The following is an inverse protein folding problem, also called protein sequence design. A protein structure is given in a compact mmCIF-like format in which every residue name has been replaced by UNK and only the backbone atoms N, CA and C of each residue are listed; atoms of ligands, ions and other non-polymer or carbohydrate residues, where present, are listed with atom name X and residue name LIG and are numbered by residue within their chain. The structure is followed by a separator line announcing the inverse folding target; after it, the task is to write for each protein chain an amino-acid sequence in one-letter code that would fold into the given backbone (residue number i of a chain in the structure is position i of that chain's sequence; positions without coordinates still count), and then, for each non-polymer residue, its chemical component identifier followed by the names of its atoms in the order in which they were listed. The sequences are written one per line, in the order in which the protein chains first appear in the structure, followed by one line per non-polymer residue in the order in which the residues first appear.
data_IF_831793132383
#
_entry.id   IF_831793132383
#
_cell.length_a   1.000
_cell.length_b   1.000
_cell.length_c   1.000
_cell.angle_alpha   90.00
_cell.angle_beta   90.00
_cell.angle_gamma   90.00
#
_symmetry.space_group_name_H-M   'P 1'
#
loop_
_entity.id
_entity.type
_entity.pdbx_description
1 polymer ?
#
# COMPACT_ATOMS: atom_id res chain seq x y z
N UNK A 1 8.74 13.50 -7.69
CA UNK A 1 7.57 12.15 -7.74
C UNK A 1 6.23 12.88 -6.90
N UNK A 2 4.93 12.66 -7.77
CA UNK A 2 3.52 12.95 -7.15
C UNK A 2 3.20 12.31 -5.47
N UNK A 3 3.89 11.68 -5.14
CA UNK A 3 3.49 10.87 -3.92
C UNK A 3 2.47 10.00 -4.34
N UNK A 4 1.23 9.75 -3.14
CA UNK A 4 0.74 8.42 -3.22
C UNK A 4 -0.70 9.35 -4.07
N UNK A 5 -1.87 9.02 -4.31
CA UNK A 5 -3.13 9.47 -4.99
C UNK A 5 -4.14 8.48 -4.18
N UNK A 6 -4.75 9.30 -3.51
CA UNK A 6 -6.35 8.56 -3.21
C UNK A 6 -7.29 7.70 -3.49
N UNK A 7 -7.32 6.92 -3.03
CA UNK A 7 -8.38 5.67 -3.86
C UNK A 7 -9.62 6.07 -3.20
N UNK A 8 -10.41 6.03 -4.63
CA UNK A 8 -11.62 6.99 -4.48
C UNK A 8 -12.68 6.50 -5.43
N UNK A 9 -12.32 5.40 -6.28
CA UNK A 9 -13.67 4.31 -7.04
C UNK A 9 -13.38 3.13 -6.90
N UNK A 10 -13.61 2.15 -5.43
CA UNK A 10 -13.41 1.12 -6.03
C UNK A 10 -13.54 0.71 -4.19
N UNK A 11 -13.58 -0.86 -4.15
CA UNK A 11 -13.71 -1.60 -2.75
C UNK A 11 -12.59 -2.29 -2.46
N UNK A 12 -11.52 -2.39 -1.44
CA UNK A 12 -10.58 -3.57 -1.44
C UNK A 12 -11.26 -4.42 -0.59
N UNK A 13 -11.34 -5.50 -1.67
CA UNK A 13 -11.67 -6.71 -1.18
C UNK A 13 -10.32 -7.51 0.00
N UNK A 14 -11.21 -8.77 0.64
CA UNK A 14 -10.51 -9.64 1.23
C UNK A 14 -9.70 -9.13 2.95
N UNK A 15 -8.42 -9.77 3.15
CA UNK A 15 -7.84 -9.43 4.65
C UNK A 15 -7.19 -8.02 4.50
N UNK A 16 -6.85 -7.35 3.64
CA UNK A 16 -6.48 -5.96 3.66
C UNK A 16 -7.70 -4.87 3.79
N UNK A 17 -8.66 -5.31 3.30
CA UNK A 17 -9.73 -4.48 3.47
C UNK A 17 -10.74 -4.65 4.93
N UNK A 18 -10.45 -5.65 4.94
CA UNK A 18 -11.29 -5.83 5.99
C UNK A 18 -10.91 -5.63 7.53
N UNK A 19 -9.30 -5.57 7.30
CA UNK A 19 -8.43 -5.09 8.47
C UNK A 19 -8.55 -3.71 8.79
N UNK A 20 -8.66 -2.92 7.42
CA UNK A 20 -9.24 -1.55 7.78
C UNK A 20 -9.77 -0.90 7.86
N UNK A 21 -11.16 -1.78 7.70
CA UNK A 21 -12.65 -1.41 8.31
C UNK A 21 -12.74 -1.69 9.71
N UNK A 22 -12.34 -2.77 10.19
CA UNK A 22 -11.91 -3.30 11.54
C UNK A 22 -11.16 -2.10 12.82
N UNK A 23 -10.36 -1.58 11.39
CA UNK A 23 -9.54 -0.59 12.51
C UNK A 23 -10.01 0.43 12.57
N UNK A 24 -11.21 1.60 11.79
CA UNK A 24 -12.35 2.19 11.82
C UNK A 24 -13.21 2.04 12.80
N UNK A 25 -13.66 0.07 13.24
CA UNK A 25 -14.76 0.49 14.09
C UNK A 25 -14.17 0.45 15.32
N UNK A 26 -12.89 0.36 15.22
CA UNK A 26 -11.80 0.02 16.99
C UNK A 26 -11.14 1.53 17.30
N UNK A 27 -11.80 2.88 16.11
CA UNK A 27 -11.08 3.73 15.91
C UNK A 27 -9.57 4.06 16.05
N UNK A 28 -8.63 3.29 15.63
CA UNK A 28 -7.68 2.93 15.02
C UNK A 28 -6.66 3.19 13.74
N UNK A 29 -6.10 4.04 13.93
CA UNK A 29 -5.62 5.19 12.47
C UNK A 29 -4.96 3.99 11.65
N UNK A 30 -5.09 3.80 10.19
CA UNK A 30 -4.85 2.71 9.55
C UNK A 30 -4.92 3.09 8.18
N UNK A 31 -3.91 3.26 7.53
CA UNK A 31 -3.94 3.03 5.92
C UNK A 31 -3.70 1.91 4.83
N UNK A 32 -4.29 1.86 3.31
CA UNK A 32 -3.99 0.41 2.71
C UNK A 32 -3.06 1.49 1.08
N UNK A 33 -1.91 0.29 1.43
CA UNK A 33 -1.14 0.84 0.37
C UNK A 33 -1.64 0.03 -1.06
N UNK A 34 -1.61 0.37 -2.37
CA UNK A 34 -2.18 -0.03 -2.88
C UNK A 34 -1.01 0.16 -4.24
N UNK A 35 0.00 -1.18 -4.87
CA UNK A 35 0.09 -1.02 -5.77
C UNK A 35 -0.27 -1.62 -7.23
N UNK A 36 -0.24 -0.75 -7.97
CA UNK A 36 -1.00 -0.82 -9.35
C UNK A 36 -0.06 -2.21 -10.04
N UNK A 37 -0.76 -3.31 -10.58
CA UNK A 37 -0.29 -4.56 -11.23
C UNK A 37 -0.54 -4.68 -12.50
N UNK A 38 0.10 -5.42 -13.27
CA UNK A 38 -0.20 -5.30 -14.81
C UNK A 38 -1.61 -6.97 -14.60
N UNK A 39 -1.57 -7.35 -13.46
CA UNK A 39 -2.58 -9.35 -13.66
C UNK A 39 -1.95 -9.86 -12.11
N UNK A 40 -2.29 -10.63 -12.14
CA UNK A 40 -2.57 -11.52 -10.90
C UNK A 40 -1.61 -12.59 -10.40
N UNK A 41 -0.44 -12.70 -11.07
CA UNK A 41 0.80 -12.52 -11.19
C UNK A 41 1.56 -12.43 -10.03
N UNK A 42 2.47 -12.67 -9.21
CA UNK A 42 3.60 -12.13 -8.63
C UNK A 42 4.13 -11.08 -9.60
N UNK A 43 4.48 -9.60 -8.96
CA UNK A 43 5.15 -8.62 -9.57
C UNK A 43 6.29 -7.95 -8.08
N UNK A 44 7.11 -8.55 -8.80
CA UNK A 44 8.02 -7.93 -7.84
C UNK A 44 8.30 -6.05 -7.82
N UNK A 45 7.86 -5.61 -9.43
CA UNK A 45 7.87 -4.02 -9.12
C UNK A 45 7.02 -3.44 -8.43
N UNK A 46 6.06 -3.69 -8.78
CA UNK A 46 4.57 -3.79 -8.06
C UNK A 46 5.05 -3.56 -6.44
N UNK A 47 5.60 -4.92 -5.98
CA UNK A 47 5.79 -4.90 -4.80
C UNK A 47 7.14 -3.86 -4.02
N UNK A 48 7.92 -4.11 -4.67
CA UNK A 48 9.04 -2.79 -4.33
C UNK A 48 8.52 -1.63 -4.42
N UNK A 49 7.67 -1.11 -5.53
CA UNK A 49 6.90 0.53 -5.21
C UNK A 49 6.37 0.70 -4.13
N UNK A 50 5.70 -0.27 -3.50
CA UNK A 50 4.89 0.16 -2.36
C UNK A 50 5.65 0.04 -1.08
N UNK A 51 6.89 -0.63 -1.15
CA UNK A 51 7.72 -0.96 -0.01
C UNK A 51 8.28 0.59 -0.02
N UNK A 52 8.96 1.33 -1.31
CA UNK A 52 9.56 1.91 -1.12
C UNK A 52 9.06 3.44 -0.49
N UNK A 53 7.72 3.58 -1.03
CA UNK A 53 6.80 4.47 -0.85
C UNK A 53 6.64 4.43 0.72
N UNK A 54 6.11 3.21 1.66
CA UNK A 54 6.18 2.91 2.83
C UNK A 54 7.41 3.18 3.78
N UNK A 55 8.71 2.94 3.39
CA UNK A 55 9.78 3.14 3.94
C UNK A 55 10.13 4.97 4.08
N UNK A 56 9.87 5.32 2.84
CA UNK A 56 9.83 6.98 2.92
C UNK A 56 9.14 7.53 3.75
N UNK A 57 7.42 7.06 4.05
CA UNK A 57 6.64 7.42 5.21
C UNK A 57 6.98 7.33 6.19
N UNK A 58 8.17 6.37 6.62
CA UNK A 58 8.41 6.12 7.59
C UNK A 58 9.79 6.74 8.05
N UNK A 59 10.40 7.74 7.36
CA UNK A 59 11.74 8.48 7.24
C UNK A 59 12.93 7.75 6.84
N UNK A 60 12.72 6.50 6.03
CA UNK A 60 13.83 5.31 5.75
C UNK A 60 14.19 5.21 4.15
N UNK A 61 15.43 5.69 3.88
CA UNK A 61 16.09 5.25 2.62
C UNK A 61 15.76 4.15 2.51
N UNK A 62 15.89 3.47 1.39
CA UNK A 62 15.89 2.61 0.42
C UNK A 62 16.87 2.32 -0.50
N UNK A 63 18.26 1.50 -0.12
CA UNK A 63 19.06 1.38 -1.20
C UNK A 63 18.63 0.33 -1.77
N UNK A 64 18.38 0.90 -3.42
CA UNK A 64 18.57 -0.51 -4.48
C UNK A 64 19.73 -1.43 -4.67
N UNK A 65 19.30 -2.48 -4.65
CA UNK A 65 20.60 -3.46 -5.08
C UNK A 65 21.04 -4.76 -3.98
N UNK A 66 20.15 -5.43 -3.69
CA UNK A 66 21.54 -6.61 -3.45
C UNK A 66 21.00 -7.80 -4.46
#
# INVERSE_FOLDING_TARGET
EKGAVIYSKGRIVGATGLLLGLAKERNMEGVCLLGTTTGFRADRGAGFTVFKFLMKALGNEVKEGL
#
